data_IF_315229345710
#
_entry.id   IF_315229345710
#
_cell.length_a   1.000
_cell.length_b   1.000
_cell.length_c   1.000
_cell.angle_alpha   90.00
_cell.angle_beta   90.00
_cell.angle_gamma   90.00
#
_symmetry.space_group_name_H-M   'P 1'
#
loop_
_entity.id
_entity.type
_entity.pdbx_description
1 polymer ?
#
# COMPACT_ATOMS: atom_id res chain seq x y z
N UNK A 1 -59.82 -6.51 -37.43
CA UNK A 1 -59.43 -5.09 -36.71
C UNK A 1 -58.32 -5.42 -36.05
N UNK A 2 -57.35 -4.89 -35.73
CA UNK A 2 -57.17 -3.51 -36.82
C UNK A 2 -54.96 -3.46 -37.08
N UNK A 3 -54.72 -2.97 -38.18
CA UNK A 3 -53.56 -2.83 -38.48
C UNK A 3 -52.79 -1.65 -37.52
N UNK A 4 -51.81 -1.58 -37.11
CA UNK A 4 -50.74 -0.24 -37.03
C UNK A 4 -49.83 -0.50 -37.53
N UNK A 5 -49.44 0.77 -38.24
CA UNK A 5 -48.39 1.40 -39.08
C UNK A 5 -47.70 2.27 -38.86
N UNK A 6 -46.29 2.31 -38.76
CA UNK A 6 -45.07 3.54 -38.85
C UNK A 6 -44.63 3.13 -40.17
N UNK A 7 -44.74 4.38 -41.21
CA UNK A 7 -44.01 4.33 -42.23
C UNK A 7 -42.87 5.10 -42.14
N UNK A 8 -41.47 4.60 -42.52
CA UNK A 8 -40.30 5.79 -42.77
C UNK A 8 -40.40 5.12 -44.44
N UNK A 9 -39.84 6.74 -45.64
CA UNK A 9 -40.06 6.39 -46.38
C UNK A 9 -38.15 6.15 -46.80
N UNK A 10 -38.01 5.96 -47.95
CA UNK A 10 -36.64 5.68 -48.83
C UNK A 10 -36.43 4.24 -49.19
N UNK A 11 -35.72 3.57 -50.29
CA UNK A 11 -36.12 2.84 -51.39
C UNK A 11 -35.30 2.12 -51.36
N UNK A 12 -35.34 0.41 -51.48
CA UNK A 12 -35.26 -0.56 -51.99
C UNK A 12 -35.79 -2.23 -51.42
N UNK A 13 -37.21 -2.43 -52.58
CA UNK A 13 -38.13 -3.58 -52.45
C UNK A 13 -36.97 -4.22 -52.87
N UNK A 14 -36.50 -5.09 -51.55
CA UNK A 14 -36.04 -6.31 -51.65
C UNK A 14 -37.04 -7.75 -51.14
N UNK A 15 -38.30 -7.80 -52.49
CA UNK A 15 -38.72 -9.00 -52.33
C UNK A 15 -37.61 -10.44 -51.96
N UNK A 16 -38.38 -10.85 -51.21
CA UNK A 16 -37.51 -12.29 -50.61
C UNK A 16 -38.73 -12.99 -51.16
N UNK A 17 -39.03 -13.64 -52.29
CA UNK A 17 -39.60 -14.83 -52.05
C UNK A 17 -39.03 -16.22 -52.12
N UNK A 18 -39.27 -16.91 -51.24
CA UNK A 18 -38.81 -18.37 -50.69
C UNK A 18 -39.60 -19.32 -51.60
N UNK A 19 -38.64 -19.67 -52.56
CA UNK A 19 -39.42 -21.00 -53.05
C UNK A 19 -39.02 -22.46 -52.47
N UNK A 20 -39.98 -22.90 -52.85
CA UNK A 20 -40.07 -23.84 -51.64
C UNK A 20 -39.41 -25.23 -52.24
N UNK A 21 -37.96 -24.98 -53.02
CA UNK A 21 -36.69 -25.90 -53.71
C UNK A 21 -35.84 -25.80 -53.37
N UNK A 22 -35.38 -26.39 -52.24
CA UNK A 22 -33.74 -26.41 -52.40
C UNK A 22 -32.97 -26.00 -51.14
N UNK A 23 -33.22 -27.63 -50.13
CA UNK A 23 -32.92 -27.40 -48.63
C UNK A 23 -31.46 -27.46 -49.08
N UNK A 24 -30.18 -26.73 -48.44
CA UNK A 24 -28.77 -26.76 -48.45
C UNK A 24 -28.89 -28.35 -47.78
N UNK A 25 -27.92 -29.70 -49.01
CA UNK A 25 -27.51 -31.02 -48.71
C UNK A 25 -26.62 -30.62 -47.51
N UNK A 26 -26.98 -30.52 -46.41
CA UNK A 26 -26.04 -30.69 -44.79
C UNK A 26 -26.12 -32.12 -44.32
N UNK A 27 -26.67 -33.02 -44.59
CA UNK A 27 -26.81 -34.18 -44.68
C UNK A 27 -26.36 -35.26 -45.51
N UNK A 28 -25.60 -35.44 -45.72
CA UNK A 28 -24.54 -36.48 -46.00
C UNK A 28 -23.00 -36.81 -45.77
N UNK A 29 -22.82 -36.65 -44.86
CA UNK A 29 -21.72 -37.03 -43.74
C UNK A 29 -21.78 -38.58 -43.25
N UNK A 30 -21.09 -39.56 -43.66
CA UNK A 30 -20.87 -40.97 -43.65
C UNK A 30 -20.80 -40.78 -41.63
N UNK A 31 -20.92 -42.03 -41.50
CA UNK A 31 -21.41 -42.61 -39.92
C UNK A 31 -19.66 -42.41 -39.34
N UNK A 32 -18.80 -42.38 -39.50
CA UNK A 32 -17.09 -42.06 -39.31
C UNK A 32 -17.21 -40.71 -38.72
N UNK A 33 -17.54 -39.72 -39.78
CA UNK A 33 -17.24 -38.11 -39.68
C UNK A 33 -18.22 -38.02 -38.77
N UNK A 34 -19.39 -38.31 -38.25
CA UNK A 34 -20.03 -37.91 -36.91
C UNK A 34 -19.80 -38.88 -35.62
N UNK A 35 -19.09 -39.96 -35.39
CA UNK A 35 -18.47 -40.18 -34.51
C UNK A 35 -17.06 -39.48 -33.90
N UNK A 36 -16.18 -39.08 -35.34
CA UNK A 36 -14.65 -38.14 -35.35
C UNK A 36 -15.04 -36.87 -34.43
N UNK A 37 -16.12 -36.73 -34.97
CA UNK A 37 -17.03 -35.10 -34.31
C UNK A 37 -17.52 -34.69 -33.14
N UNK A 38 -18.02 -36.22 -32.61
CA UNK A 38 -18.39 -36.81 -31.52
C UNK A 38 -17.41 -36.73 -29.81
N UNK A 39 -16.16 -37.47 -30.74
CA UNK A 39 -15.08 -37.31 -30.12
C UNK A 39 -14.34 -36.19 -29.59
N UNK A 40 -14.04 -35.84 -30.74
CA UNK A 40 -13.60 -34.08 -30.17
C UNK A 40 -14.34 -32.90 -29.79
N UNK A 41 -15.88 -32.91 -29.41
CA UNK A 41 -16.26 -32.31 -29.05
C UNK A 41 -16.34 -32.75 -27.54
N UNK A 42 -16.34 -33.71 -27.28
CA UNK A 42 -16.30 -34.52 -26.05
C UNK A 42 -14.95 -34.25 -25.65
N UNK A 43 -13.88 -34.48 -26.05
CA UNK A 43 -12.39 -34.02 -25.73
C UNK A 43 -12.39 -32.78 -25.63
N UNK A 44 -12.81 -31.51 -26.25
CA UNK A 44 -12.71 -30.31 -26.05
C UNK A 44 -13.58 -29.86 -24.91
N UNK A 45 -14.93 -30.58 -24.60
CA UNK A 45 -15.89 -30.39 -23.35
C UNK A 45 -14.79 -30.57 -21.87
N UNK A 46 -14.00 -31.92 -22.01
CA UNK A 46 -13.14 -32.68 -20.99
C UNK A 46 -12.27 -31.99 -20.81
N UNK A 47 -11.69 -30.62 -22.16
CA UNK A 47 -10.69 -30.24 -21.49
C UNK A 47 -11.15 -28.70 -20.96
N UNK A 48 -12.13 -28.38 -21.64
CA UNK A 48 -13.03 -27.10 -21.03
C UNK A 48 -13.20 -27.61 -19.14
N UNK A 49 -13.81 -28.34 -18.79
CA UNK A 49 -14.31 -29.05 -17.50
C UNK A 49 -13.00 -29.13 -16.84
N UNK A 50 -11.57 -29.50 -16.93
CA UNK A 50 -10.62 -29.54 -16.39
C UNK A 50 -9.61 -28.59 -16.37
N UNK A 51 -10.07 -27.53 -16.69
CA UNK A 51 -9.63 -25.88 -16.90
C UNK A 51 -10.19 -25.37 -16.04
N UNK A 52 -11.69 -25.66 -15.77
CA UNK A 52 -13.06 -24.77 -15.08
C UNK A 52 -12.67 -25.30 -13.72
N UNK A 53 -12.46 -26.82 -13.49
CA UNK A 53 -12.03 -26.83 -12.19
C UNK A 53 -10.74 -26.92 -11.60
N UNK A 54 -10.04 -27.15 -12.57
CA UNK A 54 -8.53 -26.44 -12.04
C UNK A 54 -8.40 -24.85 -11.59
N UNK A 55 -9.00 -23.95 -12.69
CA UNK A 55 -9.25 -22.69 -12.25
C UNK A 55 -10.18 -22.06 -10.52
N UNK A 56 -11.17 -23.13 -11.15
CA UNK A 56 -11.62 -23.43 -9.63
C UNK A 56 -11.10 -23.46 -8.56
N UNK A 57 -10.33 -24.35 -8.16
CA UNK A 57 -9.53 -25.02 -6.84
C UNK A 57 -8.73 -23.96 -6.94
N UNK A 58 -7.67 -23.72 -7.70
CA UNK A 58 -6.91 -22.51 -7.54
C UNK A 58 -7.30 -21.30 -7.09
N UNK A 59 -8.44 -20.96 -7.66
CA UNK A 59 -8.81 -19.63 -7.47
C UNK A 59 -9.58 -20.14 -5.55
N UNK A 60 -10.12 -20.98 -5.04
CA UNK A 60 -10.43 -21.14 -3.75
C UNK A 60 -9.61 -21.04 -2.84
N UNK A 61 -8.30 -22.10 -3.25
CA UNK A 61 -7.25 -22.20 -2.46
C UNK A 61 -6.52 -20.59 -2.24
N UNK A 62 -6.68 -19.54 -3.47
CA UNK A 62 -6.18 -18.20 -3.15
C UNK A 62 -7.13 -17.10 -1.91
N UNK A 63 -8.51 -17.21 -2.24
CA UNK A 63 -9.59 -16.85 -1.38
C UNK A 63 -8.97 -16.89 0.24
N UNK A 64 -8.93 -18.63 0.11
CA UNK A 64 -8.91 -18.57 1.38
C UNK A 64 -7.41 -18.33 2.05
N UNK A 65 -6.02 -17.99 1.04
CA UNK A 65 -4.99 -17.78 1.64
C UNK A 65 -5.19 -15.74 2.09
N UNK A 66 -6.16 -15.11 1.08
CA UNK A 66 -5.91 -13.81 1.75
C UNK A 66 -6.93 -13.47 2.70
N UNK A 67 -7.99 -14.61 2.66
CA UNK A 67 -8.83 -14.63 3.86
C UNK A 67 -7.71 -15.29 5.34
N UNK A 68 -7.09 -16.11 5.25
CA UNK A 68 -5.86 -16.42 6.69
C UNK A 68 -5.63 -15.46 6.64
N UNK A 69 -4.69 -14.25 6.17
CA UNK A 69 -3.95 -13.37 5.78
C UNK A 69 -4.71 -12.33 7.06
N UNK A 70 -6.14 -12.09 6.39
CA UNK A 70 -6.97 -11.24 7.17
C UNK A 70 -7.25 -11.62 8.14
N UNK A 71 -8.09 -12.55 8.94
CA UNK A 71 -7.79 -13.42 9.72
C UNK A 71 -6.94 -13.12 11.02
N UNK A 72 -5.63 -13.06 10.20
CA UNK A 72 -4.20 -13.61 11.57
C UNK A 72 -4.33 -12.31 11.75
N UNK A 73 -4.21 -11.13 10.71
CA UNK A 73 -4.29 -9.94 11.86
C UNK A 73 -5.43 -9.32 12.68
N UNK A 74 -6.45 -9.91 12.33
CA UNK A 74 -7.68 -9.44 13.15
C UNK A 74 -7.40 -10.33 14.53
N UNK A 75 -7.03 -11.19 14.04
CA UNK A 75 -6.94 -12.65 15.72
C UNK A 75 -5.88 -12.33 16.43
N UNK A 76 -4.66 -11.99 16.11
CA UNK A 76 -3.83 -12.07 16.27
C UNK A 76 -3.33 -10.13 17.14
N UNK A 77 -4.40 -10.43 18.17
CA UNK A 77 -4.03 -8.71 18.81
C UNK A 77 -3.23 -9.61 20.28
N UNK A 78 -2.48 -10.22 20.22
CA UNK A 78 -2.22 -10.70 21.82
C UNK A 78 -1.26 -9.70 22.09
N UNK A 79 -1.24 -9.53 23.13
CA UNK A 79 -0.35 -8.10 24.45
C UNK A 79 1.55 -8.77 23.49
N UNK A 80 1.76 -7.91 23.26
CA UNK A 80 3.14 -7.91 23.14
C UNK A 80 4.19 -8.38 24.16
N UNK A 81 5.17 -9.59 24.24
CA UNK A 81 5.69 -10.21 25.47
C UNK A 81 7.11 -9.95 25.44
N UNK A 82 6.62 -8.30 26.44
CA UNK A 82 7.95 -6.89 26.83
C UNK A 82 9.37 -8.32 27.62
N UNK A 83 9.12 -9.47 27.85
CA UNK A 83 9.83 -10.39 28.51
C UNK A 83 10.79 -11.08 27.74
N UNK A 84 10.34 -10.99 26.31
CA UNK A 84 10.70 -11.68 25.16
C UNK A 84 11.98 -11.02 24.50
N UNK A 85 14.09 -11.33 24.88
CA UNK A 85 14.86 -10.69 24.24
C UNK A 85 15.16 -10.20 23.13
N UNK A 86 14.25 -11.27 22.12
CA UNK A 86 14.78 -11.05 20.88
C UNK A 86 13.22 -10.52 19.75
N UNK A 87 12.68 -9.89 20.91
CA UNK A 87 11.47 -8.49 20.37
C UNK A 87 12.78 -7.05 20.05
N UNK A 88 12.23 -6.38 19.33
CA UNK A 88 12.51 -5.44 19.06
C UNK A 88 11.39 -4.58 18.86
N UNK A 89 11.91 -3.00 19.23
CA UNK A 89 10.96 -1.93 19.04
C UNK A 89 11.54 -0.94 18.27
N UNK A 90 10.21 0.28 17.86
CA UNK A 90 10.44 1.18 17.28
C UNK A 90 9.62 2.21 17.46
N UNK A 91 9.63 3.72 17.80
CA UNK A 91 9.10 4.88 18.09
C UNK A 91 8.76 5.39 16.97
N UNK A 92 7.72 5.99 16.73
CA UNK A 92 7.08 7.00 15.93
C UNK A 92 6.46 8.03 16.31
N UNK A 93 6.62 9.27 16.07
CA UNK A 93 6.09 10.21 16.89
C UNK A 93 5.50 11.23 15.01
N UNK A 94 4.54 11.29 14.84
CA UNK A 94 3.77 12.08 14.22
C UNK A 94 3.43 13.11 14.57
N UNK A 95 3.75 14.53 14.12
CA UNK A 95 3.99 15.84 14.61
C UNK A 95 2.46 16.57 13.66
N UNK A 96 1.44 16.67 13.58
CA UNK A 96 0.36 16.97 12.44
C UNK A 96 -0.26 18.27 13.05
N UNK A 97 -0.73 18.85 12.30
CA UNK A 97 -0.91 20.57 12.27
C UNK A 97 -1.83 20.44 13.85
N UNK A 98 -2.85 19.61 14.04
CA UNK A 98 -4.08 19.59 15.15
C UNK A 98 -3.78 18.93 16.27
N UNK A 99 -2.44 18.45 16.47
CA UNK A 99 -1.90 17.26 17.33
C UNK A 99 -0.67 16.52 16.59
N UNK A 100 0.23 15.70 18.03
CA UNK A 100 0.89 15.25 18.21
C UNK A 100 0.33 13.89 18.95
N UNK A 101 0.93 12.49 17.64
CA UNK A 101 0.67 11.18 18.35
C UNK A 101 1.94 10.29 18.14
N UNK A 102 2.06 9.55 19.25
CA UNK A 102 3.11 8.66 19.38
C UNK A 102 2.82 7.14 18.79
N UNK A 103 3.56 6.38 18.00
CA UNK A 103 3.29 4.87 17.63
C UNK A 103 4.63 4.22 18.32
N UNK A 104 4.44 2.78 18.37
CA UNK A 104 5.26 2.09 19.26
C UNK A 104 4.91 0.76 18.73
N UNK A 105 6.27 0.56 17.83
CA UNK A 105 6.22 -0.32 17.20
C UNK A 105 7.19 -1.78 17.50
N UNK A 106 7.00 -3.28 16.97
CA UNK A 106 7.62 -3.92 17.57
C UNK A 106 7.80 -4.89 16.41
N UNK A 107 9.17 -6.11 15.88
CA UNK A 107 9.36 -7.27 15.56
C UNK A 107 10.27 -8.07 15.95
N UNK A 108 9.68 -9.16 15.80
CA UNK A 108 10.77 -10.12 16.08
C UNK A 108 12.15 -10.05 15.41
N UNK A 109 13.48 -10.58 16.06
CA UNK A 109 14.54 -11.15 15.59
C UNK A 109 14.30 -11.51 13.86
N UNK A 110 14.84 -10.90 13.12
CA UNK A 110 15.07 -10.95 11.78
C UNK A 110 15.14 -12.64 11.21
N UNK A 111 14.91 -13.34 10.02
CA UNK A 111 14.65 -14.60 9.86
C UNK A 111 15.78 -14.74 8.81
N UNK A 112 17.04 -13.85 8.57
CA UNK A 112 18.15 -13.85 7.88
C UNK A 112 17.87 -14.11 6.40
N UNK A 113 16.71 -14.21 5.99
CA UNK A 113 15.86 -14.09 4.19
C UNK A 113 16.75 -13.02 3.84
N UNK A 114 17.62 -12.42 3.01
CA UNK A 114 17.88 -11.24 2.36
C UNK A 114 16.73 -10.76 1.61
N UNK A 115 15.56 -11.39 1.40
CA UNK A 115 14.44 -11.43 0.17
C UNK A 115 12.73 -10.89 1.08
N UNK A 116 13.36 -10.86 2.54
CA UNK A 116 11.94 -10.79 3.37
C UNK A 116 12.14 -9.40 3.98
N UNK A 117 11.32 -8.43 4.73
CA UNK A 117 11.15 -7.31 5.11
C UNK A 117 10.93 -7.50 7.04
N UNK A 118 11.05 -6.74 7.47
CA UNK A 118 11.14 -6.81 8.94
C UNK A 118 9.61 -7.41 9.20
N UNK A 119 9.31 -7.84 10.14
CA UNK A 119 7.98 -8.30 10.29
C UNK A 119 7.15 -7.26 11.44
N UNK A 120 7.10 -6.10 10.85
CA UNK A 120 6.90 -5.01 11.98
C UNK A 120 5.39 -4.71 12.20
N UNK A 121 4.96 -4.88 13.62
CA UNK A 121 3.62 -4.88 13.88
C UNK A 121 3.29 -3.50 14.92
N UNK A 122 2.66 -2.90 15.17
CA UNK A 122 1.96 -1.95 16.19
C UNK A 122 1.72 -2.64 17.63
N UNK A 123 3.01 -2.51 18.39
CA UNK A 123 3.02 -2.93 19.95
C UNK A 123 1.51 -3.10 20.62
N UNK A 124 1.27 -4.06 21.29
CA UNK A 124 -0.45 -4.22 21.97
C UNK A 124 0.20 -4.23 23.73
N UNK A 125 -0.46 -3.40 23.98
CA UNK A 125 -0.58 -3.34 25.29
C UNK A 125 -1.18 -4.63 26.33
N UNK A 126 -0.93 -5.03 27.73
CA UNK A 126 -1.55 -5.76 28.47
C UNK A 126 -3.16 -6.05 28.43
N UNK A 127 -3.76 -5.26 27.83
CA UNK A 127 -5.31 -5.08 27.51
C UNK A 127 -5.00 -5.38 25.94
N UNK A 128 -4.75 -5.81 25.33
CA UNK A 128 -4.19 -6.03 23.61
C UNK A 128 -4.11 -4.88 23.44
N UNK A 129 -4.28 -3.75 23.61
CA UNK A 129 -5.12 -1.99 22.96
C UNK A 129 -3.66 -1.84 22.21
N UNK A 130 -3.97 -1.19 20.71
CA UNK A 130 -2.27 -0.59 20.18
C UNK A 130 -2.10 0.44 21.31
N UNK A 131 -0.83 0.60 21.08
CA UNK A 131 0.55 1.06 22.45
C UNK A 131 0.36 2.50 21.56
N UNK A 132 -0.78 3.48 21.53
CA UNK A 132 -0.72 4.81 20.73
C UNK A 132 -1.60 5.84 21.66
N UNK A 133 -0.42 6.93 21.68
CA UNK A 133 -1.37 8.18 22.69
C UNK A 133 -1.15 9.48 21.62
N UNK A 134 -1.92 10.65 22.16
CA UNK A 134 -2.08 11.73 21.39
C UNK A 134 -2.40 12.98 22.24
N UNK A 135 -1.67 13.78 21.62
CA UNK A 135 -2.13 15.17 22.88
C UNK A 135 -2.40 16.29 21.40
N UNK A 136 -2.78 17.24 22.04
CA UNK A 136 -3.19 18.93 21.67
C UNK A 136 -2.64 19.68 22.48
N UNK A 137 -2.09 20.87 21.47
CA UNK A 137 -2.49 21.53 20.16
C UNK A 137 -1.43 20.50 19.47
N UNK A 138 -1.41 21.32 18.09
CA UNK A 138 -0.37 20.76 17.13
C UNK A 138 1.08 21.42 17.77
N UNK A 139 2.17 20.78 17.54
CA UNK A 139 3.65 21.44 17.63
C UNK A 139 3.91 22.79 16.76
N UNK A 140 3.64 22.88 15.60
CA UNK A 140 3.24 24.18 15.26
C UNK A 140 2.97 25.27 15.86
N UNK A 141 2.22 25.19 16.93
CA UNK A 141 1.82 26.37 18.13
C UNK A 141 2.75 26.86 18.42
N UNK A 142 3.74 25.93 18.72
CA UNK A 142 4.97 26.67 20.08
C UNK A 142 6.34 27.21 18.60
N UNK A 143 5.86 27.65 17.52
CA UNK A 143 6.71 28.40 16.39
C UNK A 143 7.18 30.08 17.35
N UNK A 144 7.02 30.29 17.79
CA UNK A 144 7.58 31.49 19.11
C UNK A 144 8.01 31.46 20.39
N UNK A 145 8.09 30.04 20.95
CA UNK A 145 8.80 29.90 22.04
C UNK A 145 8.85 28.14 22.18
N UNK A 146 9.90 27.73 20.89
CA UNK A 146 10.55 26.56 21.19
C UNK A 146 11.21 25.88 21.99
N UNK A 147 11.51 26.99 23.03
CA UNK A 147 12.00 25.96 24.31
C UNK A 147 10.86 25.46 25.02
N UNK A 148 9.61 24.98 24.92
CA UNK A 148 7.98 24.70 25.14
C UNK A 148 8.02 23.65 24.90
N UNK A 149 9.15 22.81 23.67
CA UNK A 149 8.12 22.11 22.73
C UNK A 149 8.81 20.57 23.03
N UNK A 150 10.21 20.49 23.80
CA UNK A 150 10.61 19.44 24.57
C UNK A 150 9.61 18.94 25.81
N UNK A 151 9.01 20.22 26.56
CA UNK A 151 7.75 19.84 27.81
C UNK A 151 6.85 19.35 26.68
N UNK A 152 6.50 20.03 25.22
CA UNK A 152 5.27 19.40 25.04
C UNK A 152 5.18 17.80 24.62
N UNK A 153 5.99 17.66 24.00
CA UNK A 153 6.49 15.71 24.14
C UNK A 153 6.54 15.16 24.53
N UNK A 154 7.02 15.37 26.00
CA UNK A 154 7.54 14.78 26.94
C UNK A 154 6.47 13.68 27.43
N UNK A 155 5.29 14.18 27.34
CA UNK A 155 3.88 13.02 27.60
C UNK A 155 4.01 12.07 26.75
N UNK A 156 4.23 12.15 25.55
CA UNK A 156 3.99 10.71 24.76
C UNK A 156 5.40 9.61 24.92
N UNK A 157 6.53 10.82 24.56
CA UNK A 157 8.06 10.09 25.30
C UNK A 157 7.58 9.13 26.55
N UNK A 158 7.87 9.99 27.36
CA UNK A 158 7.34 9.24 28.68
C UNK A 158 5.93 8.08 28.50
N UNK A 159 5.19 7.89 27.72
CA UNK A 159 4.08 7.00 27.63
C UNK A 159 5.01 6.20 26.54
N UNK A 160 5.58 5.84 25.66
CA UNK A 160 6.56 5.13 24.87
C UNK A 160 7.58 4.35 26.24
N UNK A 161 7.82 5.03 26.82
CA UNK A 161 9.38 4.46 27.78
C UNK A 161 8.85 3.66 28.99
N UNK A 162 7.37 3.69 29.35
CA UNK A 162 6.47 3.08 30.09
C UNK A 162 6.66 1.50 29.77
N UNK A 163 5.91 1.68 28.62
CA UNK A 163 5.81 0.51 27.69
C UNK A 163 7.37 -0.75 26.95
N UNK A 164 7.95 0.15 26.54
CA UNK A 164 9.17 -0.38 25.66
C UNK A 164 10.04 -0.80 27.38
N UNK A 165 10.70 -2.04 27.24
CA UNK A 165 11.51 -2.64 28.43
C UNK A 165 12.45 -1.48 28.60
N UNK A 166 13.17 -1.15 29.83
CA UNK A 166 13.89 -0.51 30.01
C UNK A 166 15.27 -0.62 29.38
N UNK A 167 15.75 -1.82 29.29
CA UNK A 167 16.89 -2.93 28.64
C UNK A 167 16.71 -2.42 26.86
N UNK A 168 16.11 -2.06 26.52
CA UNK A 168 15.98 -2.56 25.17
C UNK A 168 15.89 -0.61 24.60
N UNK A 169 16.11 0.26 25.95
CA UNK A 169 15.90 1.80 25.48
C UNK A 169 17.01 2.37 24.38
N UNK A 170 18.26 1.92 24.84
CA UNK A 170 19.17 1.77 24.00
C UNK A 170 19.35 1.20 22.30
N UNK A 171 18.41 0.79 22.21
CA UNK A 171 18.06 -0.18 21.21
C UNK A 171 17.16 0.60 20.16
N UNK A 172 16.69 1.12 20.89
CA UNK A 172 15.14 1.52 20.33
C UNK A 172 15.15 2.56 19.65
N UNK A 173 14.73 3.22 18.06
CA UNK A 173 15.23 4.56 17.30
C UNK A 173 13.75 5.29 17.60
N UNK A 174 14.36 6.68 17.64
CA UNK A 174 13.22 7.46 17.65
C UNK A 174 12.64 8.33 16.84
N UNK A 175 11.61 8.17 16.11
CA UNK A 175 11.74 9.13 14.70
C UNK A 175 10.47 10.50 15.17
N UNK A 176 11.41 11.50 15.15
CA UNK A 176 9.95 12.55 14.94
C UNK A 176 9.43 13.16 13.65
N UNK A 177 8.28 12.89 13.14
CA UNK A 177 8.41 13.24 11.99
C UNK A 177 7.21 14.31 11.64
N UNK A 178 7.24 15.84 11.36
CA UNK A 178 6.56 16.76 11.32
C UNK A 178 5.75 17.17 10.14
N UNK A 179 4.77 17.17 10.10
CA UNK A 179 3.82 17.54 9.00
C UNK A 179 3.58 18.51 8.70
N UNK A 180 2.52 18.92 7.60
CA UNK A 180 2.13 20.28 6.72
C UNK A 180 2.00 21.54 8.03
N UNK A 181 1.57 21.14 9.68
CA UNK A 181 1.69 22.35 10.14
C UNK A 181 2.85 22.75 10.67
N UNK A 182 3.92 22.37 10.33
CA UNK A 182 5.56 22.82 10.03
C UNK A 182 5.89 23.46 9.25
N UNK A 183 5.63 22.51 7.84
CA UNK A 183 6.02 23.24 6.22
C UNK A 183 5.58 24.44 6.32
N UNK A 184 4.65 25.15 6.71
CA UNK A 184 4.14 26.46 6.66
C UNK A 184 4.82 27.85 7.91
N UNK A 185 5.65 27.30 8.41
CA UNK A 185 6.56 27.51 9.22
C UNK A 185 7.42 28.36 8.42
N UNK A 186 8.44 29.71 9.00
CA UNK A 186 9.41 29.86 8.67
C UNK A 186 10.59 28.97 8.69
N UNK A 187 11.86 28.71 7.93
CA UNK A 187 12.75 27.93 8.11
C UNK A 187 13.29 27.96 9.83
N UNK A 188 14.02 29.17 9.65
CA UNK A 188 14.44 29.75 10.97
C UNK A 188 13.50 29.13 12.31
N UNK A 189 12.29 29.13 12.29
CA UNK A 189 11.44 28.23 13.30
C UNK A 189 11.26 27.04 13.55
N UNK A 190 11.20 26.36 12.17
CA UNK A 190 11.21 24.99 11.75
C UNK A 190 12.91 24.29 12.62
N UNK A 191 13.57 25.22 12.51
CA UNK A 191 15.24 24.96 12.38
C UNK A 191 14.92 25.03 14.18
N UNK A 192 14.20 26.06 14.74
CA UNK A 192 14.85 25.98 16.17
C UNK A 192 13.61 25.29 17.12
N UNK A 193 12.78 24.98 16.80
CA UNK A 193 11.79 23.86 17.15
C UNK A 193 12.83 22.29 16.74
N UNK A 194 13.35 21.95 16.17
CA UNK A 194 14.01 20.72 16.16
C UNK A 194 15.42 20.92 16.68
N UNK A 195 15.78 21.39 16.83
CA UNK A 195 17.20 21.99 17.75
C UNK A 195 16.82 21.62 19.37
N UNK A 196 15.58 22.09 19.48
CA UNK A 196 15.00 22.28 20.69
C UNK A 196 14.81 20.96 21.15
N UNK A 197 14.12 20.04 20.15
CA UNK A 197 13.94 18.35 20.21
C UNK A 197 15.51 17.37 20.80
N UNK A 198 16.50 17.85 19.67
CA UNK A 198 17.80 17.14 19.25
C UNK A 198 17.92 17.19 20.86
N UNK A 199 18.43 18.52 21.33
CA UNK A 199 19.24 18.88 22.39
C UNK A 199 18.39 18.02 23.86
N UNK A 200 17.18 18.43 23.77
CA UNK A 200 17.00 17.95 25.05
C UNK A 200 16.43 16.51 25.40
N UNK A 201 15.79 16.14 24.63
CA UNK A 201 15.40 14.41 24.23
C UNK A 201 16.59 13.69 25.01
N UNK A 202 18.03 13.80 24.30
CA UNK A 202 18.83 12.65 24.49
C UNK A 202 19.41 13.12 26.12
N UNK A 203 19.44 14.15 27.10
CA UNK A 203 19.52 14.16 28.17
C UNK A 203 18.17 13.76 29.01
N UNK A 204 17.22 13.34 28.60
CA UNK A 204 16.17 12.71 29.09
C UNK A 204 15.34 11.37 29.02
N UNK A 205 16.04 10.32 27.85
CA UNK A 205 15.70 9.42 26.93
C UNK A 205 16.92 8.87 26.61
N UNK A 206 17.12 7.59 26.58
CA UNK A 206 17.70 6.66 26.26
C UNK A 206 17.94 6.18 25.39
N UNK A 207 16.51 6.41 23.86
CA UNK A 207 16.20 5.99 22.89
C UNK A 207 17.29 6.40 21.93
N UNK A 208 17.51 5.77 20.91
CA UNK A 208 18.39 5.91 19.77
C UNK A 208 18.27 7.40 18.81
N UNK A 209 18.40 8.57 19.24
CA UNK A 209 18.07 9.78 18.74
C UNK A 209 19.08 10.60 17.98
N UNK A 210 18.92 11.11 16.94
CA UNK A 210 19.90 11.98 16.35
C UNK A 210 19.63 12.73 15.40
N UNK A 211 20.44 13.94 14.64
CA UNK A 211 19.75 15.31 13.87
C UNK A 211 18.95 14.22 12.78
N UNK A 212 19.08 12.83 11.94
CA UNK A 212 18.44 12.55 11.34
C UNK A 212 17.09 11.73 11.45
N UNK A 213 16.75 11.69 12.98
CA UNK A 213 15.76 11.08 13.90
C UNK A 213 14.78 12.23 13.78
N UNK A 214 14.91 13.73 13.78
CA UNK A 214 14.19 14.80 13.64
C UNK A 214 13.57 15.50 12.31
N UNK A 215 12.53 15.38 11.65
CA UNK A 215 12.75 15.83 10.30
C UNK A 215 11.17 16.58 9.93
N UNK A 216 11.04 17.70 9.72
CA UNK A 216 10.03 18.12 9.01
C UNK A 216 9.64 17.66 7.17
N UNK A 217 9.54 16.55 7.28
CA UNK A 217 8.88 15.69 6.13
C UNK A 217 8.13 16.23 4.92
N UNK A 218 8.18 16.22 3.76
CA UNK A 218 8.01 17.06 2.62
C UNK A 218 6.56 15.72 2.39
N UNK A 219 5.34 16.40 1.72
CA UNK A 219 4.30 15.86 1.10
C UNK A 219 4.62 15.04 0.16
N UNK A 220 5.49 14.88 -0.48
CA UNK A 220 6.31 13.95 -1.05
C UNK A 220 6.25 12.11 -0.43
N UNK A 221 7.37 13.00 0.58
CA UNK A 221 7.58 11.67 1.69
C UNK A 221 6.66 11.25 2.53
N UNK A 222 5.99 12.01 2.80
CA UNK A 222 4.48 11.12 3.89
C UNK A 222 3.44 10.49 2.40
N UNK A 223 3.68 10.68 1.60
CA UNK A 223 2.85 10.19 0.48
C UNK A 223 3.73 8.78 -0.19
N UNK A 224 5.26 8.84 0.10
CA UNK A 224 5.92 7.31 -0.16
C UNK A 224 5.69 6.72 0.92
N UNK A 225 5.66 6.87 2.41
CA UNK A 225 5.43 6.48 3.27
C UNK A 225 4.18 5.91 3.70
N UNK A 226 3.07 6.84 3.02
CA UNK A 226 1.90 5.75 3.26
C UNK A 226 1.05 5.08 2.44
N UNK A 227 1.98 5.06 1.16
CA UNK A 227 2.12 3.97 0.53
C UNK A 227 2.75 2.53 1.04
N UNK A 228 4.25 2.95 1.01
CA UNK A 228 4.71 2.05 1.93
C UNK A 228 4.26 0.81 2.80
N UNK A 229 3.01 1.99 3.56
CA UNK A 229 2.67 1.26 4.39
C UNK A 229 1.03 0.73 4.30
N UNK A 230 0.50 1.11 3.23
CA UNK A 230 -0.19 0.24 2.78
C UNK A 230 0.18 -1.26 2.34
N UNK A 231 0.97 -0.84 1.47
CA UNK A 231 1.56 -2.13 0.70
C UNK A 231 2.35 -2.98 1.39
N UNK A 232 3.08 -2.47 2.39
CA UNK A 232 3.44 -3.53 3.41
C UNK A 232 2.38 -4.48 4.01
N UNK A 233 0.94 -3.90 4.67
CA UNK A 233 -0.03 -4.01 5.34
C UNK A 233 -0.62 -5.19 4.13
N UNK A 234 -0.80 -4.67 3.15
CA UNK A 234 -1.09 -6.26 1.89
C UNK A 234 -0.42 -7.35 1.30
N UNK A 235 0.99 -7.14 2.13
CA UNK A 235 2.31 -8.25 1.66
C UNK A 235 2.43 -7.82 0.08
N UNK A 236 2.17 -6.75 -0.11
CA UNK A 236 2.68 -6.66 -1.95
C UNK A 236 4.22 -6.87 -1.89
N UNK A 237 4.80 -6.31 -0.92
CA UNK A 237 6.51 -6.64 -0.53
C UNK A 237 7.07 -8.08 -0.29
N UNK A 238 6.23 -9.11 0.13
CA UNK A 238 6.43 -10.49 0.38
C UNK A 238 7.02 -11.07 -1.18
N UNK A 239 8.25 -11.07 -1.89
CA UNK A 239 8.66 -11.57 -3.22
C UNK A 239 7.93 -13.23 -2.84
N UNK A 240 7.21 -14.00 -1.96
CA UNK A 240 6.62 -15.24 -2.43
C UNK A 240 6.10 -15.55 -3.46
N UNK A 241 6.52 -16.34 -4.19
CA UNK A 241 5.54 -16.54 -5.39
C UNK A 241 4.05 -17.57 -5.27
N UNK A 242 2.88 -16.51 -5.24
CA UNK A 242 1.71 -16.38 -4.94
C UNK A 242 1.06 -15.94 -6.80
N UNK A 243 1.02 -17.27 -7.19
CA UNK A 243 0.49 -17.72 -8.51
C UNK A 243 -1.22 -16.61 -9.13
N UNK A 244 -1.92 -16.13 -7.59
CA UNK A 244 -3.02 -15.64 -7.34
C UNK A 244 -3.29 -13.83 -7.43
N UNK A 245 -1.64 -13.30 -7.37
CA UNK A 245 -1.57 -11.95 -6.61
C UNK A 245 -1.31 -11.16 -8.32
N UNK A 246 -1.91 -10.13 -8.84
CA UNK A 246 -1.68 -9.35 -9.93
C UNK A 246 -0.25 -9.22 -10.01
N UNK A 247 0.43 -9.44 -11.10
CA UNK A 247 1.86 -9.44 -11.21
C UNK A 247 1.92 -8.22 -12.12
N UNK A 248 2.86 -7.13 -12.43
CA UNK A 248 3.43 -6.50 -12.77
C UNK A 248 4.91 -6.12 -13.72
N UNK A 249 4.76 -6.40 -14.73
CA UNK A 249 6.61 -5.80 -15.32
C UNK A 249 6.67 -5.03 -14.84
N UNK A 250 7.98 -4.70 -14.23
CA UNK A 250 8.58 -3.27 -13.20
C UNK A 250 9.76 -3.30 -14.47
N UNK A 251 10.19 -2.04 -15.02
CA UNK A 251 11.77 -1.93 -15.64
C UNK A 251 12.27 -0.98 -14.82
N UNK A 252 13.46 -1.45 -14.31
CA UNK A 252 14.28 -0.72 -12.92
C UNK A 252 15.06 0.37 -13.57
N UNK A 253 14.75 1.82 -12.95
CA UNK A 253 15.55 2.82 -13.33
C UNK A 253 17.14 2.92 -13.63
N UNK A 254 17.58 3.00 -15.17
CA UNK A 254 19.26 2.54 -15.34
C UNK A 254 19.32 1.43 -15.32
N UNK A 255 18.85 0.50 -15.99
CA UNK A 255 19.13 -0.96 -16.62
C UNK A 255 18.81 -0.63 -17.65
N UNK A 256 19.54 -1.44 -18.55
CA UNK A 256 19.10 -1.37 -20.10
C UNK A 256 17.97 -2.35 -19.92
N UNK A 257 16.94 -2.21 -20.98
CA UNK A 257 15.58 -2.77 -21.41
C UNK A 257 15.38 -4.36 -21.28
N UNK A 258 16.48 -5.08 -21.09
CA UNK A 258 16.67 -6.79 -21.11
C UNK A 258 16.59 -7.44 -19.77
N UNK A 259 16.51 -6.50 -18.60
CA UNK A 259 16.13 -6.99 -17.26
C UNK A 259 14.81 -6.74 -16.46
N UNK A 260 13.59 -6.62 -17.27
CA UNK A 260 12.23 -6.49 -16.54
C UNK A 260 11.92 -7.51 -15.85
N UNK A 261 11.49 -7.09 -14.39
CA UNK A 261 11.31 -7.89 -13.37
C UNK A 261 9.92 -8.05 -13.12
N UNK A 262 9.60 -9.20 -12.85
CA UNK A 262 8.02 -9.79 -12.46
C UNK A 262 7.77 -9.95 -11.21
N UNK A 263 6.71 -9.01 -10.33
CA UNK A 263 6.69 -8.57 -8.89
C UNK A 263 5.15 -8.23 -8.83
N UNK A 264 4.59 -8.45 -7.82
CA UNK A 264 3.44 -8.26 -7.10
C UNK A 264 2.71 -6.73 -6.96
N UNK A 265 1.60 -6.38 -8.10
CA UNK A 265 1.26 -5.06 -7.85
C UNK A 265 0.67 -4.28 -6.84
N UNK A 266 1.18 -3.40 -6.71
CA UNK A 266 0.88 -2.60 -5.31
C UNK A 266 -0.27 -1.85 -5.81
N UNK A 267 -0.88 -1.46 -4.31
CA UNK A 267 -1.86 -0.68 -5.02
C UNK A 267 -1.20 0.93 -4.41
N UNK A 268 -2.22 1.70 -5.58
CA UNK A 268 -1.97 3.18 -4.84
C UNK A 268 -2.68 3.67 -4.07
N UNK A 269 -2.56 5.01 -3.37
CA UNK A 269 -2.94 5.87 -2.22
C UNK A 269 -3.08 6.55 -2.72
N UNK A 270 -4.82 7.06 -2.21
CA UNK A 270 -5.09 8.99 -2.45
C UNK A 270 -5.48 9.19 -0.60
N UNK A 271 -4.40 10.36 0.07
CA UNK A 271 -4.99 10.93 1.01
C UNK A 271 -5.38 12.01 1.41
N UNK A 272 -6.61 12.41 1.95
CA UNK A 272 -6.79 14.26 2.12
C UNK A 272 -6.58 14.75 3.58
N UNK A 273 -5.66 15.06 3.61
CA UNK A 273 -5.02 15.76 5.34
C UNK A 273 -6.19 17.22 5.46
N UNK A 274 -5.36 17.74 6.30
CA UNK A 274 -6.53 18.78 6.96
C UNK A 274 -5.55 19.85 6.04
N UNK A 275 -4.19 19.66 5.31
CA UNK A 275 -4.13 21.03 4.89
C UNK A 275 -3.20 20.57 3.11
N UNK A 276 -2.91 19.40 3.49
CA UNK A 276 -2.90 19.28 1.97
C UNK A 276 -3.54 17.71 1.82
N UNK A 277 -3.15 17.18 0.81
CA UNK A 277 -3.71 16.35 -0.66
C UNK A 277 -2.71 15.41 -1.26
N UNK A 278 -2.43 14.28 -0.75
CA UNK A 278 -0.91 13.43 -1.52
C UNK A 278 -1.95 12.11 -2.04
N UNK A 279 -1.34 11.85 -3.39
CA UNK A 279 -1.47 10.61 -4.09
C UNK A 279 -0.44 10.11 -4.77
N UNK A 280 0.05 8.75 -4.21
CA UNK A 280 0.98 8.07 -4.31
C UNK A 280 0.99 6.82 -5.23
N UNK A 281 1.52 6.42 -6.14
CA UNK A 281 1.68 5.30 -6.69
C UNK A 281 2.30 4.74 -7.44
N UNK A 282 2.77 3.51 -7.83
CA UNK A 282 4.09 2.70 -8.32
C UNK A 282 3.97 3.14 -9.70
N UNK A 283 5.64 3.83 -10.65
CA UNK A 283 5.32 3.62 -11.97
C UNK A 283 6.43 2.62 -12.40
N UNK A 284 5.57 1.43 -13.02
CA UNK A 284 6.28 0.20 -13.18
C UNK A 284 7.03 0.34 -14.65
N UNK A 285 6.47 1.18 -15.57
CA UNK A 285 7.02 0.96 -16.69
C UNK A 285 8.01 2.43 -17.28
N UNK A 286 8.84 2.36 -18.24
CA UNK A 286 9.34 3.67 -18.01
C UNK A 286 8.83 4.60 -18.75
N UNK A 287 8.76 5.57 -18.29
CA UNK A 287 7.80 6.80 -19.08
C UNK A 287 9.56 7.78 -19.69
N UNK A 288 8.53 7.96 -21.18
CA UNK A 288 9.41 9.03 -22.30
C UNK A 288 8.39 10.44 -21.52
N UNK A 289 9.01 11.51 -20.98
CA UNK A 289 8.57 12.44 -20.80
C UNK A 289 8.87 13.28 -22.12
N UNK A 290 7.81 14.72 -22.33
CA UNK A 290 7.78 15.74 -23.82
C UNK A 290 9.07 16.61 -23.01
N UNK A 291 9.44 16.61 -21.99
CA UNK A 291 9.75 17.98 -21.76
C UNK A 291 10.62 18.17 -20.60
N UNK A 292 11.85 19.09 -19.93
CA UNK A 292 12.83 18.66 -19.11
C UNK A 292 12.57 19.53 -17.58
N UNK A 293 11.01 20.02 -17.88
CA UNK A 293 10.57 20.45 -16.65
C UNK A 293 9.48 19.74 -16.05
N UNK A 294 9.59 18.64 -16.33
CA UNK A 294 8.46 17.92 -15.71
C UNK A 294 9.79 16.53 -14.71
N UNK A 295 11.06 16.89 -14.98
CA UNK A 295 12.19 15.63 -14.85
C UNK A 295 12.61 16.03 -13.35
N UNK A 296 12.07 16.85 -12.42
CA UNK A 296 11.82 17.01 -11.41
C UNK A 296 11.07 15.92 -10.23
N UNK A 297 10.03 14.84 -11.20
CA UNK A 297 9.23 13.94 -10.91
C UNK A 297 9.61 13.04 -11.53
N UNK A 298 10.90 12.22 -10.87
CA UNK A 298 10.72 10.59 -11.52
C UNK A 298 11.99 10.35 -10.58
N UNK A 299 11.69 9.73 -9.53
CA UNK A 299 12.46 8.80 -8.84
C UNK A 299 11.29 7.46 -8.35
N UNK A 300 10.87 6.71 -9.36
CA UNK A 300 9.73 5.72 -9.05
C UNK A 300 8.32 6.07 -8.88
N UNK A 301 7.89 7.07 -8.34
CA UNK A 301 7.02 7.63 -7.99
C UNK A 301 6.43 8.96 -8.48
N UNK A 302 5.27 8.92 -9.13
CA UNK A 302 4.50 9.81 -9.84
C UNK A 302 3.68 10.31 -8.23
N UNK A 303 4.07 11.83 -7.89
CA UNK A 303 3.30 12.16 -6.54
C UNK A 303 2.51 13.49 -7.08
N UNK A 304 1.47 13.84 -6.69
CA UNK A 304 1.23 15.28 -6.90
C UNK A 304 1.00 15.68 -4.98
N UNK A 305 1.49 16.61 -5.06
CA UNK A 305 1.27 17.26 -3.46
C UNK A 305 0.56 18.71 -3.66
N UNK A 306 -0.98 19.01 -2.99
CA UNK A 306 -1.64 19.56 -3.62
C UNK A 306 -1.59 20.51 -1.95
N UNK A 307 -0.97 21.28 -1.52
CA UNK A 307 -1.36 22.39 0.13
C UNK A 307 -1.91 23.10 -0.57
N UNK A 308 -3.09 23.14 0.29
CA UNK A 308 -4.49 24.08 0.50
C UNK A 308 -3.82 25.18 1.38
N UNK A 309 -3.52 26.70 1.01
CA UNK A 309 -2.99 27.50 1.55
C UNK A 309 -4.67 28.46 1.38
#
# INVERSE_FOLDING_TARGET
MGRIGISCLFPASWHFSISPVGCPRILNTNLRQIIVVSILAAAVSLLYFSVVIIRNKYGRLSRDKKFQKYLARVTDIEATDTNNPNVNYGIVVDCGSSGSRIFVYCWPRHNGNPHDLLDIRQMRDKNRKPVVMKIKPGISEFATSPEKVSDYISPLLNFAAEHVPRAKHKETPLYILCTAGMRILPESQQKAILEDLLTDIPVHFDFLFSDSHAEVISGKQEGVYAWIGINFVLGRFEHIEDDDEAVVEVNIPGSESSEAILRKRTAGILDMGGVSTQIAYEVPKTVSFASSQQVIICTNFLLFDLVFI
#
